data_IF_207912454636
#
_entry.id   IF_207912454636
#
_cell.length_a   1.000
_cell.length_b   1.000
_cell.length_c   1.000
_cell.angle_alpha   90.00
_cell.angle_beta   90.00
_cell.angle_gamma   90.00
#
_symmetry.space_group_name_H-M   'P 1'
#
loop_
_entity.id
_entity.type
_entity.pdbx_description
1 polymer ?
#
# COMPACT_ATOMS: atom_id res chain seq x y z
N UNK A 1 -4.48 18.36 -19.55
CA UNK A 1 -4.23 18.16 -18.15
C UNK A 1 -4.05 16.78 -18.02
N UNK A 2 -4.48 15.42 -18.68
CA UNK A 2 -4.56 13.98 -18.74
C UNK A 2 -3.02 13.88 -19.62
N UNK A 3 -2.32 14.62 -20.25
CA UNK A 3 -1.39 14.68 -21.38
C UNK A 3 -0.02 14.68 -20.03
N UNK A 4 0.14 15.16 -18.87
CA UNK A 4 1.06 15.47 -18.21
C UNK A 4 0.90 14.76 -16.95
N UNK A 5 -0.16 14.08 -16.63
CA UNK A 5 -0.19 12.97 -15.60
C UNK A 5 0.33 11.70 -16.03
N UNK A 6 -0.40 11.23 -17.60
CA UNK A 6 0.25 10.28 -18.12
C UNK A 6 1.73 9.72 -18.61
N UNK A 7 2.29 11.41 -18.84
CA UNK A 7 3.65 11.58 -18.90
C UNK A 7 4.67 11.18 -17.93
N UNK A 8 4.30 11.82 -16.35
CA UNK A 8 4.58 11.51 -15.09
C UNK A 8 4.82 9.90 -15.11
N UNK A 9 3.61 9.54 -14.80
CA UNK A 9 3.27 7.69 -14.76
C UNK A 9 4.57 6.94 -15.54
N UNK A 10 4.55 7.22 -17.23
CA UNK A 10 5.42 6.83 -17.95
C UNK A 10 6.94 6.61 -17.38
N UNK A 11 7.06 7.70 -17.38
CA UNK A 11 8.50 8.27 -16.62
C UNK A 11 8.40 7.39 -15.11
N UNK A 12 7.66 7.51 -14.21
CA UNK A 12 8.59 6.52 -13.35
C UNK A 12 8.07 5.04 -13.39
N UNK A 13 7.18 4.74 -14.09
CA UNK A 13 7.36 3.18 -14.81
C UNK A 13 8.27 2.48 -15.16
N UNK A 14 8.87 3.87 -16.27
CA UNK A 14 10.37 3.13 -16.55
C UNK A 14 11.65 3.50 -15.48
N UNK A 15 11.27 3.88 -14.57
CA UNK A 15 12.52 4.25 -13.13
C UNK A 15 12.49 3.14 -12.87
N UNK A 16 11.46 2.31 -12.41
CA UNK A 16 11.32 1.31 -11.60
C UNK A 16 11.60 -0.22 -12.02
N UNK A 17 10.99 -0.27 -13.82
CA UNK A 17 11.94 -0.67 -14.55
C UNK A 17 13.09 -1.00 -14.75
N UNK A 18 13.64 0.11 -14.87
CA UNK A 18 15.36 0.33 -15.14
C UNK A 18 15.89 -0.16 -14.02
N UNK A 19 15.47 0.98 -12.85
CA UNK A 19 16.40 0.50 -10.97
C UNK A 19 15.16 0.30 -10.09
N UNK A 20 15.07 -1.61 -9.80
CA UNK A 20 14.44 -1.71 -9.43
C UNK A 20 14.42 -1.82 -7.94
N UNK A 21 13.29 -1.46 -7.24
CA UNK A 21 13.27 -1.36 -5.96
C UNK A 21 13.45 -2.57 -4.95
N UNK A 22 13.71 -3.36 -3.96
CA UNK A 22 13.85 -4.19 -3.21
C UNK A 22 12.47 -4.22 -2.40
N UNK A 23 12.18 -5.54 -2.25
CA UNK A 23 10.85 -5.74 -1.31
C UNK A 23 9.36 -5.23 -2.06
N UNK A 24 9.50 -4.98 -3.19
CA UNK A 24 8.15 -4.61 -4.45
C UNK A 24 8.39 -5.25 -6.00
N UNK A 25 7.54 -5.44 -6.40
CA UNK A 25 7.69 -4.97 -7.99
C UNK A 25 6.28 -4.16 -8.52
N UNK A 26 6.25 -3.57 -9.75
CA UNK A 26 5.17 -2.60 -9.93
C UNK A 26 5.00 -2.72 -11.71
N UNK A 27 3.99 -2.92 -12.15
CA UNK A 27 3.32 -2.87 -13.52
C UNK A 27 2.13 -2.25 -14.09
N UNK A 28 2.00 -2.13 -14.90
CA UNK A 28 0.28 -2.57 -15.60
C UNK A 28 -0.49 -3.57 -15.38
N UNK A 29 -2.02 -3.29 -15.39
CA UNK A 29 -2.45 -4.55 -15.39
C UNK A 29 -2.84 -5.02 -16.68
N UNK A 30 -3.06 -3.94 -17.57
CA UNK A 30 -3.05 -3.32 -18.66
C UNK A 30 -2.14 -2.45 -19.53
N UNK A 31 -1.34 -2.98 -20.77
CA UNK A 31 -0.31 -2.23 -21.39
C UNK A 31 -1.47 -0.62 -21.88
N UNK A 32 -2.76 -0.69 -22.50
CA UNK A 32 -3.02 0.44 -22.74
C UNK A 32 -3.55 1.28 -21.68
N UNK A 33 -3.92 0.72 -20.38
CA UNK A 33 -4.47 1.67 -19.33
C UNK A 33 -3.24 1.90 -18.47
N UNK A 34 -2.37 3.26 -18.84
CA UNK A 34 -1.16 3.68 -17.75
C UNK A 34 -1.56 3.68 -15.90
N UNK A 35 -3.18 4.37 -15.58
CA UNK A 35 -3.73 4.91 -14.74
C UNK A 35 -4.00 3.50 -13.63
N UNK A 36 -3.65 2.16 -14.62
CA UNK A 36 -4.23 1.47 -13.56
C UNK A 36 -2.53 0.44 -13.74
N UNK A 37 -2.40 0.39 -11.83
CA UNK A 37 -1.36 -0.36 -11.92
C UNK A 37 -1.29 -1.81 -10.80
N UNK A 38 -0.46 -3.02 -11.20
CA UNK A 38 -0.56 -4.28 -10.08
C UNK A 38 0.66 -3.93 -9.28
N UNK A 39 1.10 -4.43 -8.22
CA UNK A 39 2.25 -4.22 -7.44
C UNK A 39 2.10 -5.35 -6.49
N UNK A 40 3.32 -6.07 -6.51
CA UNK A 40 3.16 -7.62 -5.53
C UNK A 40 4.47 -7.03 -4.57
N UNK A 41 4.19 -6.70 -3.21
CA UNK A 41 4.70 -6.48 -2.00
C UNK A 41 5.64 -7.55 -1.18
N UNK A 42 6.81 -7.74 -1.02
CA UNK A 42 7.29 -8.91 -0.60
C UNK A 42 6.97 -8.24 1.18
N UNK A 43 6.68 -9.36 2.21
CA UNK A 43 6.71 -9.46 3.12
C UNK A 43 7.99 -8.48 3.97
N UNK A 44 8.35 -8.09 5.24
CA UNK A 44 9.22 -7.55 5.46
C UNK A 44 9.94 -8.44 6.41
N UNK A 45 11.40 -8.56 6.05
CA UNK A 45 11.96 -9.13 7.14
C UNK A 45 11.61 -8.61 8.75
N UNK A 46 11.87 -9.80 9.62
CA UNK A 46 11.88 -9.87 11.11
C UNK A 46 10.28 -8.92 11.25
N UNK A 47 9.06 -9.04 10.36
CA UNK A 47 8.16 -8.57 10.31
C UNK A 47 6.65 -9.69 10.33
N UNK A 48 6.18 -9.79 11.27
CA UNK A 48 5.04 -11.11 10.60
C UNK A 48 4.31 -11.36 9.80
N UNK A 49 4.66 -10.42 8.57
CA UNK A 49 4.29 -10.58 7.28
C UNK A 49 5.27 -11.15 6.14
N UNK A 50 6.37 -11.30 7.48
CA UNK A 50 7.47 -11.82 6.33
C UNK A 50 7.54 -13.34 5.41
N UNK A 51 7.95 -12.88 4.68
CA UNK A 51 7.86 -14.10 3.39
C UNK A 51 6.59 -14.21 2.63
N UNK A 52 5.61 -12.95 2.88
CA UNK A 52 4.25 -12.92 2.63
C UNK A 52 4.26 -12.58 0.93
N UNK A 53 3.38 -12.74 -0.22
CA UNK A 53 3.40 -11.79 -1.05
C UNK A 53 1.97 -11.85 -1.56
N UNK A 54 1.89 -9.94 -1.42
CA UNK A 54 0.72 -9.59 -1.31
C UNK A 54 1.02 -8.34 -2.60
N UNK A 55 -0.23 -8.85 -3.46
CA UNK A 55 -0.89 -8.13 -4.50
C UNK A 55 -1.37 -7.08 -4.59
N UNK A 56 -1.23 -6.33 -4.83
CA UNK A 56 -2.27 -4.88 -4.52
C UNK A 56 -2.60 -4.09 -5.75
N UNK A 57 -3.36 -3.74 -6.04
CA UNK A 57 -3.47 -2.95 -7.10
C UNK A 57 -3.52 -0.93 -6.73
N UNK A 58 -2.75 -0.28 -7.74
CA UNK A 58 -2.75 1.27 -7.20
C UNK A 58 -3.54 1.75 -8.86
N UNK A 59 -4.52 2.48 -8.19
CA UNK A 59 -5.51 3.51 -9.71
C UNK A 59 -5.11 4.75 -9.15
N UNK A 60 -4.56 5.24 -10.15
CA UNK A 60 -3.82 6.69 -10.41
C UNK A 60 -5.64 7.59 -10.70
N UNK A 61 -5.40 8.81 -10.25
CA UNK A 61 -6.77 9.65 -10.65
C UNK A 61 -6.38 10.47 -11.84
N UNK A 62 -7.08 11.22 -12.82
CA UNK A 62 -6.57 11.70 -13.98
C UNK A 62 -5.79 12.99 -14.05
N UNK A 63 -5.80 13.74 -12.87
CA UNK A 63 -5.21 14.75 -12.48
C UNK A 63 -3.72 14.68 -11.27
N UNK A 64 -3.88 13.15 -11.11
CA UNK A 64 -2.20 13.10 -10.91
C UNK A 64 -1.20 13.53 -11.35
N UNK A 65 -0.21 14.41 -10.40
CA UNK A 65 0.35 13.97 -8.94
C UNK A 65 -0.22 14.93 -8.08
N UNK A 66 -1.45 15.68 -8.32
CA UNK A 66 -2.29 16.77 -7.65
C UNK A 66 -3.13 15.92 -6.55
N UNK A 67 -3.65 14.73 -6.71
CA UNK A 67 -4.46 14.15 -5.71
C UNK A 67 -3.38 12.33 -6.13
N UNK A 68 -3.26 11.84 -4.84
CA UNK A 68 -3.12 10.51 -4.76
C UNK A 68 -3.91 9.37 -5.20
N UNK A 69 -2.95 8.63 -5.53
CA UNK A 69 -3.79 7.23 -5.85
C UNK A 69 -4.12 6.82 -4.99
N UNK A 70 -5.43 5.66 -5.52
CA UNK A 70 -6.01 4.55 -4.64
C UNK A 70 -4.86 2.99 -4.19
N UNK A 71 -4.70 2.88 -3.44
CA UNK A 71 -4.05 1.39 -3.21
C UNK A 71 -5.21 0.59 -2.72
N UNK A 72 -5.47 -0.66 -2.99
CA UNK A 72 -6.35 -1.66 -2.36
C UNK A 72 -5.27 -3.08 -2.74
N UNK A 73 -4.98 -3.79 -1.79
CA UNK A 73 -4.99 -5.09 -1.66
C UNK A 73 -5.71 -6.14 -2.30
N UNK A 74 -5.27 -7.01 -2.65
CA UNK A 74 -5.90 -8.37 -4.05
C UNK A 74 -5.82 -9.29 -2.87
N UNK A 75 -4.85 -9.33 -2.59
CA UNK A 75 -4.57 -10.61 -1.65
C UNK A 75 -4.99 -10.48 -0.37
N UNK A 76 -5.26 -11.41 0.53
CA UNK A 76 -5.89 -11.48 1.47
C UNK A 76 -4.95 -11.00 2.95
N UNK A 77 -5.74 -9.60 3.74
CA UNK A 77 -4.17 -8.94 4.40
C UNK A 77 -5.29 -9.11 5.52
N UNK A 78 -4.67 -9.38 7.14
CA UNK A 78 -4.81 -8.88 8.34
C UNK A 78 -4.11 -7.60 9.08
N UNK A 79 -4.76 -6.68 8.89
CA UNK A 79 -3.37 -5.38 9.34
C UNK A 79 -4.85 -4.31 9.23
N UNK A 80 -4.69 -3.54 11.14
CA UNK A 80 -5.05 -2.47 11.65
C UNK A 80 -5.37 -1.42 10.01
N UNK A 81 -4.63 -1.13 9.07
CA UNK A 81 -4.76 0.43 8.32
C UNK A 81 -4.86 -0.34 7.14
N UNK A 82 -5.68 -1.38 7.18
CA UNK A 82 -6.27 -1.73 5.54
C UNK A 82 -7.89 -2.50 6.01
N UNK A 83 -8.39 -1.80 5.25
CA UNK A 83 -10.09 -1.78 5.41
C UNK A 83 -10.41 -3.92 4.95
N UNK A 84 -11.60 -4.45 5.45
CA UNK A 84 -12.18 -5.64 5.22
C UNK A 84 -12.50 -5.75 3.43
N UNK A 85 -12.51 -4.93 2.73
CA UNK A 85 -12.70 -4.81 1.32
C UNK A 85 -10.70 -5.08 0.81
N UNK A 86 -9.74 -4.70 1.03
CA UNK A 86 -8.59 -4.44 0.87
C UNK A 86 -7.99 -2.95 0.57
N UNK A 87 -8.94 -2.07 1.19
CA UNK A 87 -8.37 -0.31 0.69
C UNK A 87 -7.47 -0.14 1.70
N UNK A 88 -6.42 0.45 1.55
CA UNK A 88 -5.05 0.72 2.32
C UNK A 88 -5.35 2.45 2.95
N UNK A 89 -5.19 2.63 4.01
CA UNK A 89 -5.51 3.83 4.32
C UNK A 89 -4.61 4.30 5.34
N UNK A 90 -3.37 4.98 4.90
CA UNK A 90 -2.05 5.50 5.30
C UNK A 90 -2.17 7.04 5.06
N UNK A 91 -1.75 7.97 5.72
CA UNK A 91 -1.46 9.57 5.81
C UNK A 91 -1.15 9.70 4.23
N UNK A 92 0.14 9.41 3.29
CA UNK A 92 0.38 9.58 2.29
C UNK A 92 -0.70 9.56 1.30
N UNK A 93 -1.46 8.44 1.66
CA UNK A 93 -2.67 8.27 0.56
C UNK A 93 -4.26 9.20 0.53
N UNK A 94 -3.62 9.82 2.15
CA UNK A 94 -4.89 10.94 1.84
C UNK A 94 -5.09 12.55 1.14
N UNK A 95 -5.64 12.58 0.66
CA UNK A 95 -6.06 14.32 -0.19
C UNK A 95 -5.30 14.87 1.05
N UNK A 96 -4.76 16.26 -0.44
CA UNK A 96 -3.48 17.08 0.21
C UNK A 96 -4.61 17.93 1.38
N UNK A 97 -3.64 18.98 2.05
CA UNK A 97 -4.32 20.07 2.85
C UNK A 97 -3.91 19.84 4.63
N UNK A 98 -5.22 20.08 5.15
CA UNK A 98 -4.96 20.15 6.56
C UNK A 98 -5.77 19.45 7.05
N UNK A 99 -5.59 18.41 7.16
CA UNK A 99 -6.89 17.62 7.88
C UNK A 99 -7.42 18.28 9.06
N UNK A 100 -9.06 17.27 8.94
CA UNK A 100 -10.30 18.29 9.60
C UNK A 100 -10.21 17.95 11.34
N UNK A 101 -9.14 16.92 11.38
CA UNK A 101 -9.53 16.18 12.93
C UNK A 101 -8.31 16.53 13.37
N UNK A 102 -7.40 16.62 12.57
CA UNK A 102 -5.97 17.31 13.25
C UNK A 102 -4.79 16.11 14.01
N UNK A 103 -5.19 14.90 13.40
CA UNK A 103 -4.53 14.17 13.67
C UNK A 103 -3.35 13.51 12.62
N UNK A 104 -3.13 14.46 11.64
CA UNK A 104 -2.14 14.81 10.70
C UNK A 104 -1.53 15.83 10.13
N UNK A 105 -0.51 15.90 10.35
CA UNK A 105 0.27 17.08 9.89
C UNK A 105 0.08 17.11 8.40
N UNK A 106 -0.28 18.11 7.99
CA UNK A 106 -0.43 18.71 5.80
C UNK A 106 1.26 17.56 5.32
N UNK A 107 2.51 18.11 6.11
CA UNK A 107 3.69 17.30 5.27
C UNK A 107 3.57 15.59 5.63
N UNK A 108 3.05 15.10 6.18
CA UNK A 108 2.06 13.26 6.24
C UNK A 108 1.26 12.98 5.11
N UNK A 109 0.65 13.60 4.38
CA UNK A 109 -0.31 13.71 3.79
C UNK A 109 0.27 13.71 2.41
N UNK A 110 -0.32 13.58 1.17
CA UNK A 110 -0.39 13.40 -0.21
C UNK A 110 0.60 14.77 -0.07
N UNK A 111 1.96 14.78 -1.15
CA UNK A 111 2.84 15.91 -1.69
C UNK A 111 2.46 15.49 -3.25
N UNK A 112 2.47 16.45 -3.93
CA UNK A 112 2.81 15.95 -5.49
C UNK A 112 4.48 15.37 -6.05
N UNK A 113 4.99 15.52 -5.19
CA UNK A 113 7.16 15.22 -5.16
C UNK A 113 6.72 13.71 -4.82
N UNK A 114 5.54 13.01 -3.93
CA UNK A 114 5.57 11.74 -3.69
C UNK A 114 5.64 10.46 -5.24
N UNK A 115 6.30 9.75 -5.16
CA UNK A 115 6.40 8.80 -6.17
C UNK A 115 5.55 7.62 -5.78
N UNK A 116 5.48 6.39 -7.00
CA UNK A 116 5.10 5.18 -6.68
C UNK A 116 5.88 4.53 -5.50
N UNK A 117 7.38 4.93 -5.51
CA UNK A 117 8.16 4.34 -4.97
C UNK A 117 8.54 4.62 -3.07
N UNK A 118 7.81 5.89 -3.01
CA UNK A 118 7.37 6.69 -1.77
C UNK A 118 6.19 5.95 -1.28
N UNK A 119 5.61 5.68 -1.85
CA UNK A 119 4.05 4.90 -1.59
C UNK A 119 4.67 3.44 -0.88
N UNK A 120 5.37 3.01 -1.91
CA UNK A 120 5.59 1.30 -1.54
C UNK A 120 6.45 1.78 -0.10
N UNK A 121 7.52 1.96 -0.25
CA UNK A 121 8.15 2.21 0.61
C UNK A 121 7.39 2.99 2.51
N UNK A 122 6.06 3.21 2.45
CA UNK A 122 5.45 4.00 3.20
C UNK A 122 4.65 2.94 3.46
N UNK A 123 4.48 1.70 2.63
CA UNK A 123 3.44 0.84 2.86
C UNK A 123 4.05 -0.43 3.35
N UNK A 124 5.43 -0.59 3.42
CA UNK A 124 6.37 -1.74 3.49
C UNK A 124 6.80 -1.19 5.13
N UNK A 125 6.78 0.33 5.57
CA UNK A 125 6.70 0.71 6.61
C UNK A 125 5.90 0.49 7.67
N UNK A 126 4.73 0.06 7.01
CA UNK A 126 2.95 0.12 7.86
C UNK A 126 2.64 -1.38 8.27
N UNK A 127 3.43 -2.60 6.99
CA UNK A 127 3.70 -3.69 7.25
C UNK A 127 4.22 -4.36 8.71
N UNK A 128 5.68 -3.07 9.28
CA UNK A 128 6.61 -3.55 10.11
C UNK A 128 5.89 -3.16 10.95
N UNK A 129 5.29 -1.70 11.27
CA UNK A 129 4.93 -1.28 12.18
C UNK A 129 3.41 0.01 12.05
N UNK A 130 2.20 -1.59 12.27
CA UNK A 130 0.81 -1.19 12.39
C UNK A 130 0.45 0.62 13.05
N UNK A 131 0.01 1.11 12.62
CA UNK A 131 -0.58 2.24 13.44
C UNK A 131 -2.03 2.29 13.82
N UNK A 132 -2.24 1.75 15.54
CA UNK A 132 -3.82 1.97 15.91
C UNK A 132 -3.97 3.11 16.14
N UNK A 133 -3.89 4.05 16.01
CA UNK A 133 -4.75 5.45 16.48
C UNK A 133 -5.59 5.81 15.49
N UNK A 134 -5.47 5.16 13.98
CA UNK A 134 -6.36 5.72 12.94
C UNK A 134 -6.76 4.59 12.22
N UNK A 135 -7.38 3.60 12.72
CA UNK A 135 -7.50 2.25 11.80
C UNK A 135 -8.59 1.94 10.76
N UNK A 136 -8.15 1.51 9.89
CA UNK A 136 -9.51 1.37 8.96
C UNK A 136 -9.56 -0.10 9.33
N UNK A 137 -9.25 -1.09 10.22
CA UNK A 137 -9.87 -2.20 10.61
C UNK A 137 -10.13 -2.44 12.34
N UNK A 138 -10.61 -2.19 12.68
CA UNK A 138 -11.36 -1.89 14.51
C UNK A 138 -10.64 -3.36 15.00
N UNK A 139 -11.09 -4.33 14.10
CA UNK A 139 -11.01 -5.91 14.61
C UNK A 139 -9.59 -6.10 14.84
N UNK A 140 -9.01 -6.01 13.71
CA UNK A 140 -7.23 -5.96 13.37
C UNK A 140 -6.20 -5.30 14.12
N UNK A 141 -6.85 -3.59 14.63
CA UNK A 141 -6.42 -2.92 15.51
C UNK A 141 -6.57 -3.39 16.76
N UNK A 142 -7.65 -3.86 17.39
CA UNK A 142 -7.86 -4.26 18.81
C UNK A 142 -6.89 -5.40 18.82
N UNK A 143 -7.11 -6.63 18.03
CA UNK A 143 -6.12 -7.54 18.04
C UNK A 143 -4.81 -7.32 18.29
N UNK A 144 -4.22 -6.36 17.46
CA UNK A 144 -2.97 -6.00 17.31
C UNK A 144 -2.63 -5.54 18.90
N UNK A 145 -3.43 -4.65 19.47
CA UNK A 145 -3.12 -4.04 20.71
C UNK A 145 -2.84 -4.94 22.41
N UNK A 146 -3.95 -5.81 22.02
CA UNK A 146 -3.99 -6.77 22.90
C UNK A 146 -3.52 -7.51 23.04
N UNK A 147 -3.19 -8.05 22.23
CA UNK A 147 -3.03 -9.89 21.79
C UNK A 147 -2.35 -10.03 20.11
N UNK A 148 -0.90 -9.18 19.84
CA UNK A 148 0.03 -9.24 18.95
C UNK A 148 0.36 -10.55 18.48
N UNK A 149 1.17 -11.59 19.54
CA UNK A 149 1.67 -12.81 19.36
C UNK A 149 1.00 -13.78 19.49
N UNK A 150 -0.65 -13.64 19.64
CA UNK A 150 -1.35 -14.93 19.69
C UNK A 150 -2.58 -14.71 18.41
N UNK A 151 -3.77 -14.66 18.28
CA UNK A 151 -4.87 -13.97 17.21
C UNK A 151 -4.04 -13.78 16.82
N UNK A 152 -4.17 -12.67 16.67
CA UNK A 152 -3.13 -11.30 15.54
C UNK A 152 -1.97 -12.09 14.61
N UNK A 153 -1.04 -12.87 14.80
CA UNK A 153 -0.25 -13.39 14.56
C UNK A 153 -0.63 -14.68 13.94
N UNK A 154 -1.42 -15.18 14.25
CA UNK A 154 -2.17 -16.64 13.95
C UNK A 154 -2.95 -16.13 12.59
N UNK A 155 -3.91 -14.96 12.52
CA UNK A 155 -4.41 -14.54 11.64
C UNK A 155 -3.22 -14.23 10.34
N UNK A 156 -2.60 -13.00 10.28
CA UNK A 156 -1.44 -13.07 9.75
C UNK A 156 -0.96 -14.13 8.58
N UNK A 157 -0.33 -14.91 9.62
CA UNK A 157 0.56 -16.26 9.64
C UNK A 157 -0.40 -16.67 8.36
N UNK A 158 -1.79 -17.08 7.99
CA UNK A 158 -2.32 -17.99 7.88
C UNK A 158 -2.68 -16.86 6.38
N UNK A 159 -2.53 -15.11 6.33
CA UNK A 159 -2.66 -14.79 4.86
C UNK A 159 -1.76 -15.01 4.16
N UNK A 160 -0.79 -15.17 5.23
CA UNK A 160 1.13 -15.02 4.45
C UNK A 160 0.89 -16.53 4.05
N UNK A 161 1.03 -17.82 4.70
CA UNK A 161 0.89 -18.77 3.85
C UNK A 161 -0.12 -18.83 2.44
N UNK A 162 -1.39 -18.19 2.88
CA UNK A 162 -2.34 -18.64 1.51
C UNK A 162 -1.38 -17.71 0.55
N UNK A 163 -0.66 -16.42 0.19
CA UNK A 163 -0.48 -15.67 -0.37
C UNK A 163 0.91 -16.04 -1.12
N UNK A 164 1.45 -16.96 -0.52
CA UNK A 164 2.44 -17.73 -1.30
C UNK A 164 2.01 -18.71 -2.23
N UNK A 165 0.87 -19.59 -2.13
CA UNK A 165 0.03 -20.85 -2.34
C UNK A 165 -0.11 -20.18 -3.44
N UNK A 166 -0.89 -19.10 -3.84
CA UNK A 166 -1.22 -17.90 -4.92
C UNK A 166 -0.56 -17.13 -5.63
N UNK A 167 1.05 -17.37 -4.96
CA UNK A 167 2.09 -17.10 -5.99
C UNK A 167 3.15 -18.10 -7.00
N UNK A 168 2.54 -19.31 -6.37
CA UNK A 168 3.17 -20.68 -7.05
C UNK A 168 2.45 -21.33 -7.93
N UNK A 169 1.00 -20.68 -7.53
CA UNK A 169 0.25 -21.49 -8.80
C UNK A 169 -0.05 -20.82 -9.70
#
# INVERSE_FOLDING_TARGET
MTEQSALLLRKQLAELNKNPVEGFSAGLIDDDDIYKWEVVIIGPQDTLFEGGFFKAYLTFPYDYPLRPPKMKFITEIWHPNVAKNGDVCISILHEPGEDKFGYEKPEERWLPIHTVETIMISVISMLADPNSDSPANVDAAKEWREDPNGEFKRKVARCVRKSQEMAFD
#
